data_IF_353509129315
#
_entry.id   IF_353509129315
#
_cell.length_a   1.000
_cell.length_b   1.000
_cell.length_c   1.000
_cell.angle_alpha   90.00
_cell.angle_beta   90.00
_cell.angle_gamma   90.00
#
_symmetry.space_group_name_H-M   'P 1'
#
loop_
_entity.id
_entity.type
_entity.pdbx_description
1 polymer ?
#
# COMPACT_ATOMS: atom_id res chain seq x y z
N UNK A 1 -6.64 9.25 -29.73
CA UNK A 1 -5.62 9.13 -29.58
C UNK A 1 -5.52 8.29 -27.59
N UNK A 2 -4.96 7.37 -27.64
CA UNK A 2 -4.57 6.76 -26.39
C UNK A 2 -3.20 7.18 -25.68
N UNK A 3 -3.57 7.65 -24.69
CA UNK A 3 -2.32 7.79 -23.78
C UNK A 3 -1.78 6.91 -23.12
N UNK A 4 -0.39 6.63 -22.91
CA UNK A 4 0.49 6.11 -22.45
C UNK A 4 0.84 6.25 -21.40
N UNK A 5 0.61 4.94 -20.24
CA UNK A 5 0.35 4.55 -19.17
C UNK A 5 1.85 5.10 -18.03
N UNK A 6 2.15 5.71 -17.16
CA UNK A 6 3.77 5.90 -17.12
C UNK A 6 3.46 5.53 -15.25
N UNK A 7 2.24 5.01 -14.84
CA UNK A 7 2.00 4.56 -13.32
C UNK A 7 1.78 2.73 -13.40
N UNK A 8 2.77 2.31 -12.18
CA UNK A 8 2.32 1.05 -11.91
C UNK A 8 1.90 1.18 -10.42
N UNK A 9 0.86 0.22 -10.62
CA UNK A 9 -0.36 0.54 -9.86
C UNK A 9 0.27 -1.07 -8.64
N UNK A 10 0.67 -0.71 -7.60
CA UNK A 10 0.32 -2.35 -6.69
C UNK A 10 -0.68 -2.66 -6.00
N UNK A 11 -0.82 -3.88 -6.35
CA UNK A 11 -2.29 -4.92 -6.43
C UNK A 11 -2.31 -5.33 -4.92
N UNK A 12 -1.41 -6.53 -4.46
CA UNK A 12 -0.79 -6.50 -3.21
C UNK A 12 0.64 -7.05 -2.53
N UNK A 13 0.24 -6.87 -1.72
CA UNK A 13 2.01 -7.30 -0.81
C UNK A 13 1.66 -7.43 0.35
N UNK A 14 2.41 -8.63 1.02
CA UNK A 14 2.24 -8.91 1.93
C UNK A 14 3.24 -10.24 2.36
N UNK A 15 4.08 -10.68 3.37
CA UNK A 15 4.42 -11.43 4.07
C UNK A 15 3.90 -12.25 4.59
N UNK A 16 3.67 -14.37 5.26
CA UNK A 16 2.92 -14.19 5.98
C UNK A 16 3.38 -14.45 7.33
N UNK A 17 2.70 -14.41 8.32
CA UNK A 17 3.18 -14.16 9.92
C UNK A 17 4.07 -14.40 9.88
N UNK A 18 4.48 -15.61 9.84
CA UNK A 18 5.61 -16.44 10.10
C UNK A 18 7.21 -15.63 9.81
N UNK A 19 6.93 -14.68 8.83
CA UNK A 19 8.21 -14.11 8.21
C UNK A 19 8.46 -12.53 8.50
N UNK A 20 7.13 -12.39 9.08
CA UNK A 20 6.93 -10.68 9.08
C UNK A 20 8.17 -10.10 10.08
N UNK A 21 8.91 -9.14 10.20
CA UNK A 21 9.72 -8.09 10.70
C UNK A 21 11.12 -8.51 10.58
N UNK A 22 11.35 -9.66 9.47
CA UNK A 22 12.56 -10.29 9.46
C UNK A 22 13.35 -9.45 8.03
N UNK A 23 12.67 -8.44 7.72
CA UNK A 23 13.28 -7.80 6.57
C UNK A 23 13.18 -8.30 5.21
N UNK A 24 12.15 -9.21 4.96
CA UNK A 24 11.80 -10.10 3.42
C UNK A 24 10.75 -8.54 2.89
N UNK A 25 10.07 -8.19 3.65
CA UNK A 25 8.88 -7.02 2.95
C UNK A 25 10.24 -5.86 2.44
N UNK A 26 11.17 -5.33 3.04
CA UNK A 26 12.18 -4.56 2.56
C UNK A 26 13.24 -4.75 1.66
N UNK A 27 13.58 -6.51 1.25
CA UNK A 27 14.18 -7.20 0.71
C UNK A 27 13.45 -7.43 -0.43
N UNK A 28 12.29 -7.53 -0.48
CA UNK A 28 11.05 -7.56 -1.90
C UNK A 28 11.37 -6.08 -2.59
N UNK A 29 10.76 -5.00 -1.84
CA UNK A 29 11.09 -3.94 -2.59
C UNK A 29 12.81 -3.29 -2.67
N UNK A 30 13.49 -3.91 -2.56
CA UNK A 30 14.97 -3.88 -2.97
C UNK A 30 15.15 -4.13 -4.39
N UNK A 31 14.73 -5.59 -4.04
CA UNK A 31 14.86 -6.70 -5.56
C UNK A 31 13.41 -5.86 -6.66
N UNK A 32 12.70 -5.50 -6.55
CA UNK A 32 11.94 -4.21 -7.40
C UNK A 32 12.64 -3.16 -7.96
N UNK A 33 13.41 -2.89 -7.17
CA UNK A 33 14.27 -1.15 -8.00
C UNK A 33 15.43 -2.09 -9.19
N UNK A 34 15.82 -3.30 -8.96
CA UNK A 34 16.59 -4.25 -9.69
C UNK A 34 16.07 -3.89 -11.09
N UNK A 35 14.74 -4.47 -11.51
CA UNK A 35 14.05 -4.25 -12.47
C UNK A 35 13.24 -2.98 -12.92
N UNK A 36 13.18 -2.00 -12.06
CA UNK A 36 12.40 -0.44 -12.07
C UNK A 36 13.42 0.56 -12.45
N UNK A 37 14.85 0.00 -12.23
CA UNK A 37 16.00 1.67 -12.05
C UNK A 37 16.62 0.80 -13.65
N UNK A 38 16.39 0.15 -14.23
CA UNK A 38 16.67 -0.41 -15.58
C UNK A 38 16.55 1.08 -16.66
N UNK A 39 17.28 1.37 -17.82
CA UNK A 39 17.30 2.48 -18.59
C UNK A 39 16.06 2.16 -19.45
N UNK A 40 14.65 3.02 -20.17
CA UNK A 40 13.88 2.41 -20.69
C UNK A 40 13.07 2.00 -20.15
N UNK A 41 13.04 1.63 -18.91
CA UNK A 41 12.10 1.24 -17.98
C UNK A 41 10.47 2.52 -18.01
N UNK A 42 9.30 1.87 -18.31
CA UNK A 42 8.00 2.63 -18.61
C UNK A 42 7.87 3.81 -17.21
N UNK A 43 7.26 2.55 -16.66
CA UNK A 43 6.92 3.13 -15.09
C UNK A 43 7.60 4.58 -14.55
N UNK A 44 7.34 5.30 -14.29
CA UNK A 44 7.99 6.66 -13.73
C UNK A 44 7.76 6.69 -12.27
N UNK A 45 6.33 6.02 -11.82
CA UNK A 45 5.23 6.45 -10.72
C UNK A 45 4.72 5.11 -10.06
N UNK A 46 5.19 4.75 -8.58
CA UNK A 46 4.45 3.52 -8.16
C UNK A 46 3.87 4.25 -7.58
N UNK A 47 2.54 3.45 -7.24
CA UNK A 47 1.02 4.01 -6.34
C UNK A 47 0.78 2.53 -5.38
N UNK A 48 1.17 2.90 -3.95
CA UNK A 48 0.81 1.82 -3.03
C UNK A 48 -0.67 2.29 -2.47
N UNK A 49 -1.42 1.55 -2.82
CA UNK A 49 -2.77 1.18 -2.79
C UNK A 49 -3.78 0.60 -1.17
N UNK A 50 -5.26 0.95 -0.87
CA UNK A 50 -5.32 0.87 -0.02
C UNK A 50 -4.51 0.17 1.43
N UNK A 51 -3.97 1.19 1.73
CA UNK A 51 -3.38 1.05 2.91
C UNK A 51 -4.05 1.52 3.81
N UNK A 52 -4.74 0.56 5.04
CA UNK A 52 -5.47 1.38 6.18
C UNK A 52 -4.85 2.03 7.06
N UNK A 53 -5.95 3.34 7.33
CA UNK A 53 -5.50 4.32 8.54
C UNK A 53 -4.54 3.24 9.95
N UNK A 54 -5.37 1.89 10.16
CA UNK A 54 -5.38 0.96 11.21
C UNK A 54 -4.10 0.17 11.22
N UNK A 55 -3.67 0.26 9.80
CA UNK A 55 -1.78 -0.63 9.91
C UNK A 55 -0.99 0.23 9.68
N UNK A 56 -0.65 1.16 10.73
CA UNK A 56 0.44 1.96 10.74
C UNK A 56 1.57 1.00 10.54
N UNK A 57 2.09 -0.10 9.96
CA UNK A 57 3.22 -0.53 9.91
C UNK A 57 3.55 -0.52 8.43
N UNK A 58 2.52 -0.30 7.87
CA UNK A 58 2.05 -0.76 6.03
C UNK A 58 2.62 0.97 5.89
N UNK A 59 1.77 1.83 6.68
CA UNK A 59 2.00 2.83 6.43
C UNK A 59 3.28 3.69 6.45
N UNK A 60 3.86 3.28 7.81
CA UNK A 60 5.51 3.27 7.65
C UNK A 60 6.49 2.91 6.66
N UNK A 61 6.27 1.49 6.25
CA UNK A 61 6.73 1.22 5.05
C UNK A 61 6.22 1.89 4.11
N UNK A 62 5.79 2.35 3.56
CA UNK A 62 5.50 3.31 2.04
C UNK A 62 6.33 4.77 2.24
N UNK A 63 6.30 5.16 3.39
CA UNK A 63 7.01 6.16 4.13
C UNK A 63 8.46 6.48 3.86
N UNK A 64 8.84 4.79 3.96
CA UNK A 64 10.49 4.83 4.06
C UNK A 64 11.03 4.59 2.85
N UNK A 65 9.86 3.88 1.79
CA UNK A 65 9.92 3.67 0.17
C UNK A 65 9.77 5.25 -0.19
N UNK A 66 9.87 6.62 0.61
CA UNK A 66 9.58 7.81 -0.60
C UNK A 66 8.07 8.29 -0.68
N UNK A 67 7.02 7.28 -0.51
CA UNK A 67 5.59 7.40 -0.90
C UNK A 67 4.95 8.52 0.56
N UNK A 68 4.15 9.24 -0.75
CA UNK A 68 3.65 10.21 -0.11
C UNK A 68 2.13 9.80 -0.38
N UNK A 69 1.14 10.33 0.69
CA UNK A 69 -0.44 10.63 0.84
C UNK A 69 -0.75 11.06 -0.72
N UNK A 70 -1.11 9.81 -1.30
CA UNK A 70 -1.54 10.84 -2.88
C UNK A 70 -3.19 11.25 -2.77
N UNK A 71 -3.81 9.93 -2.27
CA UNK A 71 -5.59 9.88 -2.50
C UNK A 71 -5.79 9.26 -0.88
N UNK A 72 -6.90 9.59 -0.33
CA UNK A 72 -7.48 9.23 1.17
C UNK A 72 -8.96 8.86 0.64
N UNK A 73 -8.93 7.39 0.65
CA UNK A 73 -10.10 6.89 0.39
C UNK A 73 -11.02 6.69 1.82
N UNK A 74 -12.11 7.55 2.25
CA UNK A 74 -12.91 6.93 3.45
C UNK A 74 -14.29 6.12 2.74
N UNK A 75 -14.39 5.04 3.96
CA UNK A 75 -15.64 4.06 3.73
C UNK A 75 -16.20 4.28 4.90
N UNK A 76 -17.65 5.07 4.62
CA UNK A 76 -18.40 4.67 5.81
C UNK A 76 -19.33 3.49 5.90
N UNK A 77 -19.80 3.48 7.12
CA UNK A 77 -20.45 2.34 7.43
C UNK A 77 -21.77 2.73 8.19
N UNK A 78 -23.09 2.27 7.74
CA UNK A 78 -24.29 2.43 8.00
C UNK A 78 -24.80 1.46 9.06
N UNK A 79 -25.03 1.71 10.50
CA UNK A 79 -25.91 0.84 11.35
C UNK A 79 -27.19 0.83 11.18
N UNK A 80 -28.20 -0.03 10.23
CA UNK A 80 -29.44 -0.38 10.56
C UNK A 80 -30.26 -0.39 12.31
N UNK A 81 -29.39 -0.72 12.76
CA UNK A 81 -29.90 -0.83 14.43
C UNK A 81 -29.24 0.37 14.57
N UNK A 82 -29.45 1.27 15.40
CA UNK A 82 -29.49 2.70 16.20
C UNK A 82 -28.55 2.03 17.43
N UNK A 83 -28.89 0.91 18.22
CA UNK A 83 -28.93 0.46 19.26
C UNK A 83 -27.06 0.09 19.20
N UNK A 84 -26.85 -0.78 18.16
CA UNK A 84 -25.50 -1.00 18.06
C UNK A 84 -24.36 -0.33 18.26
N UNK A 85 -23.11 -0.83 19.12
CA UNK A 85 -22.11 -0.09 19.01
C UNK A 85 -21.13 0.12 17.75
N UNK A 86 -20.91 1.24 17.37
CA UNK A 86 -19.51 1.33 16.26
C UNK A 86 -18.34 0.81 16.69
N UNK A 87 -17.63 -0.14 16.21
CA UNK A 87 -16.46 -0.56 16.35
C UNK A 87 -16.22 -0.90 14.92
N UNK A 88 -14.79 -0.01 15.02
CA UNK A 88 -13.61 0.50 14.15
C UNK A 88 -12.75 -0.94 14.13
N UNK A 89 -12.05 -1.09 12.55
CA UNK A 89 -11.62 -1.61 12.27
C UNK A 89 -10.02 -1.76 13.97
N UNK A 90 -10.03 -3.22 13.90
CA UNK A 90 -8.35 -2.97 14.90
C UNK A 90 -7.18 -2.69 14.69
N UNK A 91 -6.09 -2.17 15.16
CA UNK A 91 -4.71 -1.54 14.65
C UNK A 91 -4.27 -3.07 14.48
N UNK A 92 -3.46 -2.98 13.45
CA UNK A 92 -2.89 -3.96 13.26
C UNK A 92 -1.23 -3.52 13.04
#
# INVERSE_FOLDING_TARGET
LRKKNYKAFGVIFGVIPEYQGRGVESAMALASTRVAWRPNYQYTELEFNWIGDFNPKMVRFAELLGGVPHKIHTTYRYLFDRTKEFKRHPMI
#
